data_IF_499546021473
#
_entry.id   IF_499546021473
#
_cell.length_a   1.000
_cell.length_b   1.000
_cell.length_c   1.000
_cell.angle_alpha   90.00
_cell.angle_beta   90.00
_cell.angle_gamma   90.00
#
_symmetry.space_group_name_H-M   'P 1'
#
loop_
_entity.id
_entity.type
_entity.pdbx_description
1 polymer ?
#
# COMPACT_ATOMS: atom_id res chain seq x y z
N UNK A 1 -7.61 -4.36 24.20
CA UNK A 1 -7.36 -3.47 23.33
C UNK A 1 -8.67 -2.76 23.01
N UNK A 2 -10.29 -3.05 22.84
CA UNK A 2 -11.43 -2.79 22.57
C UNK A 2 -11.40 -1.31 22.91
N UNK A 3 -11.65 -1.52 24.58
CA UNK A 3 -12.28 -0.37 25.35
C UNK A 3 -11.26 1.07 25.39
N UNK A 4 -10.27 0.61 25.15
CA UNK A 4 -9.05 2.09 24.88
C UNK A 4 -9.15 2.55 23.87
N UNK A 5 -9.66 1.88 22.86
CA UNK A 5 -9.35 2.20 21.05
C UNK A 5 -10.84 3.58 20.92
N UNK A 6 -12.40 2.79 21.62
CA UNK A 6 -13.06 3.37 21.64
C UNK A 6 -13.52 5.08 22.71
N UNK A 7 -13.21 5.01 23.34
CA UNK A 7 -13.41 6.26 23.83
C UNK A 7 -11.86 7.33 24.27
N UNK A 8 -10.90 6.96 23.59
CA UNK A 8 -9.89 7.85 23.22
C UNK A 8 -8.88 7.75 24.85
N UNK A 9 -9.23 7.00 25.66
CA UNK A 9 -8.22 7.14 27.19
C UNK A 9 -7.31 5.81 27.17
N UNK A 10 -6.21 5.79 27.05
CA UNK A 10 -4.91 5.13 27.40
C UNK A 10 -4.64 4.42 28.23
N UNK A 11 -5.53 4.95 29.33
CA UNK A 11 -5.34 4.38 31.05
C UNK A 11 -6.28 4.10 31.56
N UNK A 12 -6.61 3.62 32.62
CA UNK A 12 -7.89 3.14 33.49
C UNK A 12 -6.92 2.99 34.98
N UNK A 13 -7.87 3.08 35.82
CA UNK A 13 -7.73 2.32 37.22
C UNK A 13 -8.51 1.31 37.50
N UNK A 14 -7.54 0.59 38.56
CA UNK A 14 -8.14 -0.31 39.01
C UNK A 14 -9.64 -0.43 39.33
N UNK A 15 -9.72 0.70 40.42
CA UNK A 15 -11.14 0.83 40.67
C UNK A 15 -12.04 1.09 40.18
N UNK A 16 -11.98 2.12 38.78
CA UNK A 16 -13.02 2.16 37.95
C UNK A 16 -13.39 0.77 37.16
N UNK A 17 -12.66 -0.25 36.90
CA UNK A 17 -12.47 -1.40 36.35
C UNK A 17 -13.49 -2.68 37.28
N UNK A 18 -13.04 -2.08 38.47
CA UNK A 18 -13.77 -2.69 39.91
C UNK A 18 -15.67 -2.54 39.60
N UNK A 19 -15.38 -1.16 40.19
CA UNK A 19 -17.29 -0.79 39.85
C UNK A 19 -17.65 -1.12 38.40
N UNK A 20 -17.15 -1.13 37.33
CA UNK A 20 -17.27 -1.22 36.11
C UNK A 20 -18.05 -3.17 35.89
N UNK A 21 -17.16 -3.73 36.73
CA UNK A 21 -17.48 -4.95 36.38
C UNK A 21 -18.32 -5.65 37.88
N UNK A 22 -18.25 -4.56 39.18
CA UNK A 22 -18.98 -4.57 40.10
C UNK A 22 -18.60 -5.91 40.98
N UNK A 23 -17.10 -5.69 40.95
CA UNK A 23 -16.45 -7.17 41.86
C UNK A 23 -15.27 -6.06 42.56
N UNK A 24 -15.38 -6.97 44.20
CA UNK A 24 -14.23 -6.87 45.07
C UNK A 24 -12.85 -7.19 44.54
N UNK A 25 -11.79 -6.28 44.78
CA UNK A 25 -10.19 -6.37 44.67
C UNK A 25 -9.50 -7.87 44.94
N UNK A 26 -10.22 -8.53 45.54
CA UNK A 26 -10.08 -9.79 46.24
C UNK A 26 -10.72 -10.86 45.00
N UNK A 27 -12.24 -10.63 44.59
CA UNK A 27 -12.47 -11.55 43.25
C UNK A 27 -12.01 -11.13 42.17
N UNK A 28 -11.93 -10.03 41.91
CA UNK A 28 -11.38 -9.36 40.76
C UNK A 28 -10.11 -10.32 40.68
N UNK A 29 -9.10 -10.33 41.58
CA UNK A 29 -7.74 -11.26 41.69
C UNK A 29 -8.55 -12.24 41.29
N UNK A 30 -9.09 -13.35 41.99
CA UNK A 30 -8.88 -14.70 41.99
C UNK A 30 -9.66 -14.81 40.16
N UNK A 31 -10.42 -13.96 39.70
CA UNK A 31 -11.14 -14.22 38.44
C UNK A 31 -9.62 -14.17 37.38
N UNK A 32 -8.91 -13.07 37.57
CA UNK A 32 -7.51 -12.61 36.86
C UNK A 32 -6.71 -13.69 36.54
N UNK A 33 -6.67 -14.26 38.23
CA UNK A 33 -5.70 -15.60 37.99
C UNK A 33 -6.33 -16.82 37.10
N UNK A 34 -7.22 -16.82 36.82
CA UNK A 34 -7.97 -17.88 36.36
C UNK A 34 -8.11 -17.83 34.97
N UNK A 35 -7.95 -16.77 34.63
CA UNK A 35 -7.98 -16.56 33.30
C UNK A 35 -6.50 -16.23 32.37
N UNK A 36 -5.45 -15.88 33.33
CA UNK A 36 -4.09 -16.24 33.33
C UNK A 36 -3.78 -17.75 33.19
N UNK A 37 -4.42 -18.12 34.04
CA UNK A 37 -3.89 -20.25 33.71
C UNK A 37 -5.05 -21.03 32.62
N UNK A 38 -5.99 -20.29 32.48
CA UNK A 38 -6.56 -20.50 30.97
C UNK A 38 -5.67 -19.76 29.60
N UNK A 39 -4.82 -19.30 29.75
CA UNK A 39 -4.23 -18.67 29.11
C UNK A 39 -5.63 -17.32 28.21
N UNK A 40 -6.56 -17.01 29.05
CA UNK A 40 -7.23 -15.88 27.89
C UNK A 40 -6.88 -14.86 28.58
N UNK A 41 -6.02 -14.46 29.42
CA UNK A 41 -5.10 -13.45 29.81
C UNK A 41 -3.68 -13.21 30.11
N UNK A 42 -2.86 -12.18 29.08
CA UNK A 42 -1.60 -12.06 29.72
C UNK A 42 -1.60 -10.78 30.65
N UNK A 43 -0.96 -10.93 31.66
CA UNK A 43 -0.64 -9.56 32.58
C UNK A 43 0.83 -9.29 32.46
N UNK A 44 1.19 -7.96 32.20
CA UNK A 44 2.94 -7.12 32.36
C UNK A 44 2.10 -6.25 33.52
N UNK A 45 3.28 -6.19 34.53
CA UNK A 45 3.15 -5.07 35.45
C UNK A 45 4.49 -4.45 35.31
N UNK A 46 4.73 -3.17 35.83
CA UNK A 46 6.02 -2.23 35.74
C UNK A 46 5.17 -1.37 36.61
N UNK A 47 6.08 -1.33 37.96
CA UNK A 47 5.46 -0.46 38.92
C UNK A 47 3.98 -0.66 39.26
N UNK A 48 3.13 0.22 39.73
CA UNK A 48 1.67 -0.03 39.57
C UNK A 48 1.00 0.61 38.55
N UNK A 49 1.35 0.18 37.38
CA UNK A 49 0.95 0.37 36.19
C UNK A 49 0.95 -1.40 35.59
N UNK A 50 -0.51 -1.60 34.47
CA UNK A 50 -0.55 -2.73 34.68
C UNK A 50 -1.23 -3.16 33.13
N UNK A 51 -0.37 -4.08 32.41
CA UNK A 51 -1.07 -3.95 31.17
C UNK A 51 -1.30 -5.63 30.38
N UNK A 52 -3.22 -5.44 30.63
CA UNK A 52 -4.00 -6.62 30.01
C UNK A 52 -4.11 -6.58 28.60
N UNK A 53 -3.58 -7.66 28.33
CA UNK A 53 -3.54 -8.67 27.12
C UNK A 53 -4.70 -9.62 26.56
N UNK A 54 -5.68 -9.52 26.52
CA UNK A 54 -6.96 -10.22 26.15
C UNK A 54 -6.33 -11.04 24.67
N UNK A 55 -6.78 -12.87 25.38
CA UNK A 55 -6.25 -13.39 24.63
C UNK A 55 -8.01 -13.87 23.83
N UNK A 56 -8.28 -14.58 22.56
CA UNK A 56 -9.38 -14.64 21.96
C UNK A 56 -9.19 -16.41 22.70
N UNK A 57 -10.09 -17.29 22.66
CA UNK A 57 -10.24 -18.36 23.11
C UNK A 57 -10.00 -19.58 21.74
N UNK A 58 -9.69 -20.30 21.82
CA UNK A 58 -9.52 -21.90 21.53
C UNK A 58 -10.29 -22.18 20.50
N UNK A 59 -10.35 -22.35 19.03
CA UNK A 59 -11.27 -23.18 18.15
C UNK A 59 -11.56 -24.26 19.10
N UNK A 60 -13.23 -24.49 18.87
CA UNK A 60 -14.03 -25.95 19.71
C UNK A 60 -13.01 -27.17 19.18
N UNK A 61 -12.26 -27.43 17.80
CA UNK A 61 -11.38 -28.25 17.79
C UNK A 61 -10.05 -28.27 18.36
N UNK A 62 -9.30 -27.32 18.46
CA UNK A 62 -8.13 -27.23 19.19
C UNK A 62 -8.67 -27.35 20.55
N UNK A 63 -9.58 -26.69 21.36
CA UNK A 63 -9.65 -27.04 22.67
C UNK A 63 -10.22 -28.32 23.17
N UNK A 64 -11.27 -29.57 22.40
CA UNK A 64 -11.14 -30.60 22.44
C UNK A 64 -10.40 -31.89 22.46
N UNK A 65 -9.55 -31.55 21.10
CA UNK A 65 -8.41 -31.99 20.94
C UNK A 65 -7.09 -32.14 21.74
N UNK A 66 -6.82 -30.79 22.68
CA UNK A 66 -5.72 -30.45 23.38
C UNK A 66 -5.91 -31.75 24.63
N UNK A 67 -5.35 -32.16 24.99
CA UNK A 67 -4.43 -33.19 25.79
C UNK A 67 -4.69 -33.14 27.33
N UNK A 68 -4.86 -31.91 27.38
CA UNK A 68 -5.03 -31.38 28.60
C UNK A 68 -6.24 -30.21 29.08
N UNK A 69 -6.68 -29.79 27.95
CA UNK A 69 -8.08 -28.64 28.26
C UNK A 69 -9.27 -30.04 27.80
N UNK A 70 -9.22 -30.54 26.88
CA UNK A 70 -10.73 -31.57 26.68
C UNK A 70 -10.51 -33.28 27.88
N UNK A 71 -8.91 -33.36 28.37
CA UNK A 71 -9.40 -34.62 29.57
C UNK A 71 -9.67 -33.74 30.35
N UNK A 72 -9.42 -32.44 30.97
CA UNK A 72 -10.09 -32.01 32.45
C UNK A 72 -11.23 -31.72 32.17
N UNK A 73 -11.45 -30.85 30.94
CA UNK A 73 -12.90 -30.98 30.89
C UNK A 73 -13.82 -31.54 30.72
N UNK A 74 -13.91 -33.21 30.02
CA UNK A 74 -13.80 -34.88 30.41
C UNK A 74 -14.49 -35.23 31.65
N UNK A 75 -13.51 -34.82 32.88
CA UNK A 75 -13.75 -35.14 34.24
C UNK A 75 -14.03 -34.49 34.51
N UNK A 76 -14.60 -33.16 34.38
CA UNK A 76 -15.51 -32.39 35.10
C UNK A 76 -16.66 -32.16 34.92
N UNK A 77 -17.04 -32.66 33.52
CA UNK A 77 -18.60 -32.89 32.82
C UNK A 77 -19.07 -34.23 32.73
N UNK A 78 -17.93 -34.88 32.63
CA UNK A 78 -18.54 -36.77 32.45
C UNK A 78 -18.31 -36.64 31.02
N UNK A 79 -18.47 -38.22 30.36
CA UNK A 79 -18.41 -38.60 29.45
C UNK A 79 -19.32 -38.25 28.83
N UNK A 80 -20.42 -38.80 29.01
CA UNK A 80 -21.95 -38.08 28.61
C UNK A 80 -22.40 -36.65 28.10
N UNK A 81 -21.56 -35.85 29.09
CA UNK A 81 -22.29 -34.45 28.24
C UNK A 81 -21.06 -33.78 27.53
N UNK A 82 -19.71 -34.70 27.77
CA UNK A 82 -18.34 -34.60 26.61
C UNK A 82 -18.89 -35.13 25.33
N UNK A 83 -19.62 -35.52 24.70
CA UNK A 83 -20.48 -36.69 23.96
C UNK A 83 -21.27 -35.46 23.62
N UNK A 84 -22.18 -35.15 23.92
CA UNK A 84 -22.86 -34.25 23.59
C UNK A 84 -22.20 -32.68 23.26
N UNK A 85 -21.44 -32.65 23.73
CA UNK A 85 -20.47 -30.97 23.53
C UNK A 85 -19.85 -31.28 22.30
N UNK A 86 -19.42 -32.38 22.11
CA UNK A 86 -18.32 -32.98 20.93
C UNK A 86 -19.16 -32.35 19.20
N UNK A 87 -21.26 -33.59 19.47
CA UNK A 87 -21.83 -33.69 18.53
C UNK A 87 -22.40 -32.12 18.32
N UNK A 88 -22.42 -31.27 18.94
CA UNK A 88 -22.58 -29.83 18.83
C UNK A 88 -21.46 -29.05 17.64
N UNK A 89 -20.15 -29.40 17.88
CA UNK A 89 -19.11 -29.09 17.30
C UNK A 89 -19.13 -30.15 15.68
N UNK A 90 -19.58 -31.37 15.33
CA UNK A 90 -19.21 -32.46 14.39
C UNK A 90 -19.52 -31.38 13.32
N UNK A 91 -18.80 -31.44 12.42
CA UNK A 91 -18.66 -31.41 11.07
C UNK A 91 -19.39 -32.34 10.16
N UNK A 92 -20.44 -31.88 8.77
CA UNK A 92 -20.15 -33.65 8.26
C UNK A 92 -19.66 -32.82 6.87
N UNK A 93 -18.44 -33.67 6.74
CA UNK A 93 -17.47 -33.51 5.59
C UNK A 93 -17.94 -35.00 4.66
N UNK A 94 -18.67 -34.15 4.00
CA UNK A 94 -19.55 -34.90 2.22
C UNK A 94 -18.37 -35.73 2.18
N UNK A 95 -18.06 -36.85 1.35
CA UNK A 95 -17.24 -37.63 0.57
C UNK A 95 -17.49 -37.24 -0.56
N UNK A 96 -15.71 -36.89 -1.13
CA UNK A 96 -15.56 -36.17 -2.46
C UNK A 96 -14.66 -37.12 -3.53
N UNK A 97 -15.01 -38.53 -3.14
CA UNK A 97 -15.18 -39.55 -4.40
C UNK A 97 -15.77 -39.34 -5.70
N UNK A 98 -15.55 -39.38 -6.99
CA UNK A 98 -16.04 -38.42 -7.95
C UNK A 98 -16.04 -37.66 -8.31
N UNK A 99 -16.06 -36.58 -7.33
CA UNK A 99 -15.69 -35.25 -7.46
C UNK A 99 -14.66 -34.76 -8.05
N UNK A 100 -14.27 -33.74 -8.98
CA UNK A 100 -13.51 -32.54 -9.09
C UNK A 100 -13.33 -31.46 -8.63
N UNK A 101 -12.34 -31.11 -8.43
CA UNK A 101 -12.10 -29.53 -7.74
C UNK A 101 -11.97 -28.61 -8.86
N UNK A 102 -13.08 -27.72 -9.35
CA UNK A 102 -13.47 -26.85 -10.38
C UNK A 102 -13.08 -25.13 -9.67
N UNK A 103 -12.61 -25.36 -8.71
CA UNK A 103 -12.46 -24.11 -8.12
C UNK A 103 -10.89 -22.94 -8.56
N UNK A 104 -11.70 -21.87 -8.99
CA UNK A 104 -10.65 -21.13 -10.19
C UNK A 104 -9.76 -20.05 -8.58
N UNK A 105 -8.66 -20.40 -9.05
CA UNK A 105 -7.54 -19.49 -8.73
C UNK A 105 -7.91 -17.94 -8.36
N UNK A 106 -7.45 -16.89 -7.49
CA UNK A 106 -7.84 -15.66 -8.00
C UNK A 106 -6.89 -15.14 -9.45
N UNK A 107 -5.84 -15.69 -9.75
CA UNK A 107 -4.82 -15.26 -10.80
C UNK A 107 -5.83 -15.75 -12.20
N UNK A 108 -6.37 -16.66 -11.73
CA UNK A 108 -7.29 -17.19 -13.30
C UNK A 108 -8.73 -16.21 -13.56
N UNK A 109 -9.24 -15.54 -12.89
CA UNK A 109 -10.21 -14.29 -13.00
C UNK A 109 -9.68 -13.29 -12.72
N UNK A 110 -8.56 -12.81 -12.01
CA UNK A 110 -8.20 -10.92 -12.00
C UNK A 110 -6.91 -10.91 -12.28
N UNK A 111 -6.44 -9.79 -13.30
CA UNK A 111 -5.63 -9.27 -13.02
C UNK A 111 -4.96 -8.03 -12.05
N UNK A 112 -3.59 -8.24 -11.29
CA UNK A 112 -3.02 -7.56 -10.37
C UNK A 112 -3.02 -5.87 -11.13
N UNK A 113 -3.33 -5.15 -10.93
CA UNK A 113 -3.33 -3.30 -11.32
C UNK A 113 -2.86 -2.79 -10.42
N UNK A 114 -1.22 -2.84 -10.34
CA UNK A 114 -0.39 -2.24 -9.52
C UNK A 114 -0.68 -0.95 -9.36
N UNK A 115 -1.73 -0.22 -8.65
CA UNK A 115 -1.57 0.91 -8.25
C UNK A 115 -1.42 1.32 -6.66
N UNK A 116 -0.65 1.44 -5.81
CA UNK A 116 -0.45 1.40 -4.77
C UNK A 116 -0.82 0.72 -3.09
N UNK A 117 0.26 -0.28 -3.18
CA UNK A 117 0.70 -1.22 -2.03
C UNK A 117 -0.48 -0.67 -0.83
N UNK A 118 -1.33 -1.40 -0.05
CA UNK A 118 -2.04 -0.98 0.72
C UNK A 118 -0.92 -0.94 1.85
N UNK A 119 -0.34 0.47 2.35
CA UNK A 119 0.11 0.50 3.82
C UNK A 119 -0.47 0.93 4.83
N UNK A 120 0.01 0.01 6.01
CA UNK A 120 -0.91 -0.17 7.33
C UNK A 120 0.37 0.62 8.04
N UNK A 121 0.57 1.78 8.56
CA UNK A 121 1.52 1.81 9.19
C UNK A 121 1.04 1.09 10.71
N UNK A 122 0.10 0.80 11.42
CA UNK A 122 -0.58 0.33 12.41
C UNK A 122 -0.86 -1.21 12.94
N UNK A 123 -0.72 -1.89 13.76
CA UNK A 123 -1.06 -3.23 13.70
C UNK A 123 -3.05 -2.53 13.83
N UNK A 124 -3.34 -4.08 12.53
CA UNK A 124 -4.85 -4.60 12.75
C UNK A 124 -4.98 -5.61 13.44
N UNK A 125 -6.58 -5.37 14.06
CA UNK A 125 -6.77 -6.53 14.80
C UNK A 125 -7.31 -7.52 13.70
N UNK A 126 -7.05 -8.70 14.16
CA UNK A 126 -7.57 -10.32 13.69
C UNK A 126 -6.90 -11.56 14.70
N UNK A 127 -8.25 -12.16 14.45
CA UNK A 127 -7.73 -13.74 14.87
C UNK A 127 -7.01 -14.34 14.03
N UNK A 128 -5.95 -14.91 14.63
CA UNK A 128 -5.37 -16.44 13.48
C UNK A 128 -6.19 -16.62 12.44
N UNK A 129 -5.41 -16.36 11.30
CA UNK A 129 -5.86 -16.77 9.94
C UNK A 129 -6.39 -18.21 9.40
N UNK A 130 -6.65 -18.44 8.44
CA UNK A 130 -7.75 -19.37 7.35
C UNK A 130 -6.44 -19.85 6.25
N UNK A 131 -5.02 -19.54 6.66
CA UNK A 131 -3.79 -19.52 5.53
C UNK A 131 -4.26 -18.51 4.52
N UNK A 132 -4.74 -17.55 4.25
CA UNK A 132 -4.90 -16.38 3.36
C UNK A 132 -5.00 -17.00 1.76
N UNK A 133 -4.34 -16.32 0.84
CA UNK A 133 -4.74 -16.52 -0.32
C UNK A 133 -3.77 -17.58 -1.05
N UNK A 134 -4.65 -18.43 -1.54
CA UNK A 134 -4.00 -19.79 -2.06
C UNK A 134 -3.66 -19.70 -3.54
N UNK A 135 -2.17 -19.26 -3.50
CA UNK A 135 -1.42 -19.13 -4.76
C UNK A 135 -0.61 -20.22 -5.75
N UNK A 136 -1.43 -20.65 -6.85
CA UNK A 136 -0.62 -21.78 -7.61
C UNK A 136 0.52 -21.18 -8.57
N UNK A 137 0.91 -20.53 -7.99
CA UNK A 137 1.95 -19.83 -8.93
C UNK A 137 3.71 -20.61 -8.47
N UNK A 138 3.56 -20.97 -9.68
CA UNK A 138 4.81 -22.05 -9.19
C UNK A 138 5.77 -21.14 -9.96
N UNK A 139 6.41 -20.90 -8.79
CA UNK A 139 7.97 -19.75 -9.35
C UNK A 139 9.01 -20.91 -9.57
N UNK A 140 9.69 -21.13 -10.51
CA UNK A 140 10.70 -22.13 -10.37
C UNK A 140 11.96 -22.20 -9.48
N UNK A 141 11.85 -22.27 -8.30
CA UNK A 141 12.23 -22.60 -6.85
C UNK A 141 13.77 -23.47 -6.93
N UNK A 142 13.74 -24.34 -7.74
CA UNK A 142 14.54 -25.39 -8.19
C UNK A 142 15.79 -24.63 -9.16
N UNK A 143 15.47 -23.68 -10.00
CA UNK A 143 16.24 -22.87 -10.35
C UNK A 143 17.01 -21.53 -9.83
N UNK A 144 15.91 -20.80 -8.48
CA UNK A 144 16.66 -20.01 -8.00
C UNK A 144 17.58 -20.94 -6.79
N UNK A 145 17.29 -21.53 -6.30
CA UNK A 145 18.32 -22.46 -5.35
C UNK A 145 19.22 -22.28 -6.20
N UNK A 146 19.31 -23.03 -7.77
CA UNK A 146 20.77 -23.26 -8.28
C UNK A 146 21.55 -21.96 -8.70
N UNK A 147 20.79 -20.85 -8.94
CA UNK A 147 21.68 -19.50 -9.16
C UNK A 147 22.29 -19.20 -8.15
N UNK A 148 21.76 -19.32 -6.88
CA UNK A 148 22.21 -19.14 -5.23
C UNK A 148 23.98 -19.04 -5.15
N UNK A 149 24.38 -18.11 -4.46
CA UNK A 149 25.70 -18.35 -4.20
C UNK A 149 25.70 -19.59 -3.09
N UNK A 150 26.79 -20.45 -3.09
CA UNK A 150 27.15 -21.60 -2.17
C UNK A 150 26.84 -21.24 -1.06
N UNK A 151 27.95 -20.13 -0.38
CA UNK A 151 27.57 -19.33 1.52
C UNK A 151 26.20 -19.24 1.28
N UNK A 152 25.28 -18.75 0.61
CA UNK A 152 23.81 -18.73 1.18
C UNK A 152 22.79 -20.19 0.86
N UNK A 153 23.30 -20.68 0.94
CA UNK A 153 22.47 -22.05 0.44
C UNK A 153 22.46 -22.65 2.20
N UNK A 154 21.40 -21.93 3.14
CA UNK A 154 21.69 -22.66 4.29
C UNK A 154 20.45 -23.45 4.29
N UNK A 155 20.09 -24.27 5.55
CA UNK A 155 18.31 -24.63 6.09
C UNK A 155 17.09 -23.68 6.35
N UNK A 156 17.45 -22.96 5.85
CA UNK A 156 15.75 -22.16 5.28
C UNK A 156 15.32 -22.12 4.01
N UNK A 157 16.38 -22.69 3.26
CA UNK A 157 15.82 -22.49 2.02
C UNK A 157 14.64 -23.69 1.73
N UNK A 158 15.32 -24.84 2.84
CA UNK A 158 14.61 -25.63 3.09
C UNK A 158 13.22 -25.86 3.68
N UNK A 159 13.21 -24.97 4.10
CA UNK A 159 11.12 -24.57 4.94
C UNK A 159 10.63 -23.96 4.09
N UNK A 160 9.36 -25.24 3.92
CA UNK A 160 8.12 -24.54 3.25
C UNK A 160 7.27 -23.49 3.47
N UNK A 161 7.63 -23.00 4.39
CA UNK A 161 6.77 -21.66 4.72
C UNK A 161 7.55 -20.62 4.20
N UNK A 162 8.71 -21.11 3.69
CA UNK A 162 9.95 -19.69 3.53
C UNK A 162 9.77 -20.08 1.78
N UNK A 163 9.42 -21.38 1.11
CA UNK A 163 9.37 -21.51 -0.08
C UNK A 163 7.74 -20.60 -0.31
N UNK A 164 6.96 -20.56 0.14
CA UNK A 164 5.29 -19.85 0.30
C UNK A 164 5.52 -18.36 -0.16
N UNK A 165 6.52 -18.29 0.92
CA UNK A 165 6.76 -16.59 1.22
C UNK A 165 7.54 -16.06 -0.02
N UNK A 166 8.39 -16.92 -0.45
CA UNK A 166 9.05 -16.49 -1.76
C UNK A 166 8.19 -16.78 -3.02
N UNK A 167 7.26 -17.43 -2.96
CA UNK A 167 6.02 -18.11 -4.25
C UNK A 167 5.05 -16.38 -4.00
N UNK A 168 5.00 -16.17 -3.36
CA UNK A 168 4.00 -15.02 -2.92
C UNK A 168 4.86 -13.59 -3.25
N UNK A 169 5.88 -13.18 -3.05
CA UNK A 169 6.74 -11.98 -3.20
C UNK A 169 6.76 -12.41 -5.24
N UNK A 170 7.56 -13.18 -5.30
CA UNK A 170 7.63 -13.33 -6.82
C UNK A 170 6.45 -13.31 -7.61
N UNK A 171 5.07 -13.84 -7.16
CA UNK A 171 3.80 -13.01 -7.81
C UNK A 171 3.36 -11.86 -7.67
N UNK A 172 3.45 -11.60 -6.83
CA UNK A 172 2.98 -10.02 -6.35
C UNK A 172 3.65 -8.56 -7.24
N UNK A 173 4.96 -9.41 -7.55
CA UNK A 173 5.82 -8.03 -7.69
C UNK A 173 5.87 -8.70 -9.18
N UNK A 174 5.88 -10.00 -9.91
CA UNK A 174 6.13 -10.18 -10.93
C UNK A 174 7.06 -10.49 -11.27
N UNK A 175 8.59 -10.98 -10.39
CA UNK A 175 10.02 -11.32 -10.64
C UNK A 175 10.42 -12.25 -11.02
N UNK A 176 11.10 -12.68 -11.86
CA UNK A 176 11.97 -13.75 -12.49
C UNK A 176 12.81 -14.12 -11.39
N UNK A 177 14.10 -15.14 -11.71
CA UNK A 177 14.19 -15.91 -10.61
C UNK A 177 15.79 -15.53 -10.37
N UNK A 178 16.24 -13.93 -11.32
CA UNK A 178 17.68 -13.20 -11.08
C UNK A 178 16.84 -12.14 -10.48
N UNK A 179 15.88 -11.53 -10.77
CA UNK A 179 15.09 -10.38 -9.16
C UNK A 179 14.96 -11.31 -8.12
N UNK A 180 14.52 -12.58 -7.75
CA UNK A 180 14.97 -12.83 -6.69
C UNK A 180 15.90 -13.48 -6.00
N UNK A 181 16.97 -13.47 -6.77
CA UNK A 181 18.26 -13.96 -6.13
C UNK A 181 19.09 -12.50 -5.84
N UNK A 182 18.67 -11.54 -6.47
CA UNK A 182 19.30 -10.26 -5.76
C UNK A 182 18.46 -9.93 -4.68
N UNK A 183 16.83 -10.13 -4.45
CA UNK A 183 16.56 -9.20 -2.96
C UNK A 183 17.09 -10.38 -2.45
N UNK A 184 17.63 -11.72 -2.47
CA UNK A 184 17.61 -12.81 -1.37
C UNK A 184 18.86 -12.32 -0.93
N UNK A 185 19.89 -12.29 -2.00
CA UNK A 185 21.91 -11.71 -1.59
C UNK A 185 21.27 -10.42 -1.03
N UNK A 186 20.89 -9.62 -1.27
CA UNK A 186 20.65 -7.92 -0.56
C UNK A 186 19.94 -8.22 0.72
N UNK A 187 19.02 -9.21 1.08
CA UNK A 187 18.54 -9.55 2.19
C UNK A 187 19.37 -10.30 3.07
N UNK A 188 20.29 -10.83 2.92
CA UNK A 188 21.36 -11.85 3.66
C UNK A 188 22.72 -10.96 3.77
N UNK A 189 22.90 -9.71 2.96
CA UNK A 189 24.03 -8.85 3.75
C UNK A 189 24.15 -8.73 4.91
N UNK A 190 23.12 -8.59 5.73
CA UNK A 190 22.79 -8.26 7.26
C UNK A 190 23.25 -9.14 8.23
N UNK A 191 22.55 -10.93 8.02
CA UNK A 191 22.64 -11.48 8.94
C UNK A 191 22.80 -12.91 7.61
N UNK A 192 22.74 -14.21 8.40
CA UNK A 192 22.84 -15.25 7.73
C UNK A 192 21.55 -15.87 7.41
N UNK A 193 20.46 -15.51 8.13
CA UNK A 193 19.18 -15.75 8.27
C UNK A 193 18.80 -14.46 7.87
N UNK A 194 17.22 -14.75 6.54
CA UNK A 194 16.94 -13.79 6.06
C UNK A 194 15.51 -14.13 7.08
N UNK A 195 15.42 -12.31 7.38
CA UNK A 195 13.84 -12.49 8.14
C UNK A 195 12.86 -12.04 6.60
N UNK A 196 11.50 -12.57 6.91
CA UNK A 196 10.33 -12.37 6.19
C UNK A 196 10.14 -11.01 6.00
N UNK A 197 10.20 -10.25 7.26
CA UNK A 197 10.28 -8.99 6.88
C UNK A 197 10.95 -7.80 6.19
N UNK A 198 12.55 -8.27 6.38
CA UNK A 198 13.73 -7.75 5.48
C UNK A 198 13.28 -8.49 4.02
N UNK A 199 13.11 -9.72 3.58
CA UNK A 199 13.11 -10.11 2.21
C UNK A 199 11.49 -9.54 2.10
N UNK A 200 10.93 -9.05 2.22
CA UNK A 200 9.58 -8.18 2.04
C UNK A 200 9.65 -6.43 1.72
N UNK A 201 10.79 -6.15 2.45
CA UNK A 201 11.36 -4.81 2.29
C UNK A 201 12.32 -4.73 1.01
N UNK A 202 13.18 -5.60 0.96
CA UNK A 202 14.25 -5.79 0.09
C UNK A 202 13.25 -5.89 -1.43
N UNK A 203 12.42 -7.00 -1.26
CA UNK A 203 11.58 -7.23 -2.51
C UNK A 203 10.71 -5.51 -3.00
N UNK A 204 10.26 -4.64 -2.03
CA UNK A 204 9.24 -3.41 -2.67
C UNK A 204 10.92 -2.64 -2.81
N UNK A 205 11.60 -2.82 -2.17
CA UNK A 205 13.19 -1.75 -2.98
C UNK A 205 13.34 -2.07 -4.11
N UNK A 206 13.81 -3.55 -4.64
CA UNK A 206 13.73 -3.39 -5.50
C UNK A 206 13.01 -3.37 -6.73
N UNK A 207 11.58 -3.56 -6.54
CA UNK A 207 10.87 -2.79 -7.28
C UNK A 207 10.72 -1.44 -7.76
N UNK A 208 10.70 -0.44 -6.43
CA UNK A 208 10.82 1.15 -6.75
C UNK A 208 12.31 1.37 -7.01
N UNK A 209 12.95 0.91 -7.61
CA UNK A 209 14.26 1.20 -8.08
C UNK A 209 14.33 0.53 -9.44
N UNK A 210 14.02 -0.64 -9.87
CA UNK A 210 13.26 -0.98 -11.13
C UNK A 210 12.51 -0.34 -11.76
N UNK A 211 11.62 0.03 -11.03
CA UNK A 211 10.11 1.13 -11.97
C UNK A 211 10.78 2.52 -11.92
N UNK A 212 11.46 2.65 -11.09
CA UNK A 212 12.45 4.04 -11.05
C UNK A 212 13.41 3.88 -12.18
N UNK A 213 14.03 3.08 -13.07
CA UNK A 213 15.14 2.86 -13.88
C UNK A 213 14.39 2.97 -15.16
N UNK A 214 13.35 2.31 -15.04
CA UNK A 214 12.08 2.04 -16.67
C UNK A 214 11.63 2.99 -16.79
N UNK A 215 11.40 4.33 -16.09
CA UNK A 215 11.16 5.65 -16.43
C UNK A 215 11.95 6.99 -17.07
N UNK A 216 12.98 6.35 -17.83
CA UNK A 216 14.12 7.09 -18.92
C UNK A 216 14.25 5.89 -20.08
N UNK A 217 12.77 6.06 -20.55
CA UNK A 217 12.69 6.04 -22.58
C UNK A 217 12.03 6.95 -22.86
N UNK A 218 12.48 7.59 -23.67
CA UNK A 218 11.67 8.79 -24.49
C UNK A 218 11.10 7.42 -25.56
N UNK A 219 9.87 8.33 -25.92
CA UNK A 219 8.93 7.68 -27.19
C UNK A 219 7.82 7.01 -27.04
N UNK A 220 6.72 7.40 -27.57
CA UNK A 220 6.62 8.57 -28.76
C UNK A 220 5.01 8.88 -27.91
N UNK A 221 3.98 9.92 -28.80
CA UNK A 221 2.89 10.57 -28.41
C UNK A 221 1.47 9.95 -27.35
N UNK A 222 1.11 10.75 -26.18
CA UNK A 222 0.27 9.91 -25.31
C UNK A 222 -0.94 9.30 -25.99
N UNK A 223 -1.33 7.77 -26.59
CA UNK A 223 -2.65 8.04 -26.95
C UNK A 223 -3.68 8.20 -25.47
N UNK A 224 -5.21 8.15 -25.47
CA UNK A 224 -6.04 9.31 -24.83
C UNK A 224 -6.68 7.99 -24.06
N UNK A 225 -6.44 6.97 -24.15
CA UNK A 225 -6.62 5.57 -23.18
C UNK A 225 -5.56 6.19 -21.99
N UNK A 226 -4.40 6.34 -22.15
CA UNK A 226 -3.06 6.48 -21.21
C UNK A 226 -3.42 7.70 -20.62
N UNK A 227 -4.16 8.86 -20.69
CA UNK A 227 -4.32 10.00 -20.41
C UNK A 227 -5.24 10.42 -18.95
N UNK A 228 -6.06 9.30 -19.72
CA UNK A 228 -7.63 9.24 -18.60
C UNK A 228 -7.56 8.15 -17.30
N UNK A 229 -6.14 7.10 -17.38
CA UNK A 229 -5.96 6.35 -16.42
C UNK A 229 -4.71 6.62 -15.56
N UNK A 230 -4.20 7.58 -16.19
CA UNK A 230 -3.39 8.64 -14.92
C UNK A 230 -3.49 9.00 -13.85
N UNK A 231 -3.13 8.88 -12.60
CA UNK A 231 -3.43 9.31 -11.55
C UNK A 231 -2.73 11.18 -11.66
N UNK A 232 -3.49 12.11 -11.23
CA UNK A 232 -3.11 13.30 -11.27
C UNK A 232 -1.80 13.70 -10.21
N UNK A 233 -1.56 12.91 -9.39
CA UNK A 233 -0.44 13.02 -8.60
C UNK A 233 0.46 12.25 -9.22
N UNK A 234 1.07 11.28 -9.83
CA UNK A 234 2.40 11.07 -10.83
C UNK A 234 2.15 12.17 -12.21
N UNK A 235 1.51 12.95 -12.65
CA UNK A 235 1.83 13.74 -13.17
C UNK A 235 2.11 15.57 -12.09
N UNK A 236 1.76 15.59 -11.21
CA UNK A 236 2.24 16.63 -10.27
C UNK A 236 3.83 16.40 -9.83
N UNK A 237 3.78 15.28 -9.65
CA UNK A 237 5.51 14.36 -9.02
C UNK A 237 6.24 14.37 -10.25
N UNK A 238 5.53 14.36 -11.57
CA UNK A 238 6.86 13.96 -12.88
C UNK A 238 6.98 15.38 -13.26
N UNK A 239 5.92 16.53 -13.12
CA UNK A 239 6.15 17.47 -14.20
C UNK A 239 6.20 18.99 -13.31
N UNK A 240 5.89 19.05 -12.06
CA UNK A 240 5.98 20.32 -10.78
C UNK A 240 7.41 20.36 -10.26
N UNK A 241 7.35 21.48 -9.88
CA UNK A 241 9.11 21.30 -9.13
C UNK A 241 8.51 21.06 -8.07
N UNK A 242 10.13 20.37 -7.33
CA UNK A 242 10.15 19.87 -6.03
C UNK A 242 9.36 20.40 -5.23
N UNK A 243 9.98 21.97 -4.55
CA UNK A 243 9.14 22.76 -3.68
C UNK A 243 7.89 23.36 -3.88
N UNK A 244 7.08 22.90 -5.18
CA UNK A 244 5.90 23.16 -5.08
C UNK A 244 4.90 22.18 -5.25
N UNK A 245 5.33 20.97 -5.17
CA UNK A 245 4.25 19.61 -5.48
C UNK A 245 3.80 19.89 -4.77
N UNK A 246 3.50 19.83 -3.30
CA UNK A 246 2.34 19.83 -2.37
C UNK A 246 0.94 20.94 -2.47
N UNK A 247 1.71 22.13 -2.83
CA UNK A 247 0.54 23.60 -3.30
C UNK A 247 -0.25 22.75 -4.30
N UNK A 248 0.44 22.41 -5.60
CA UNK A 248 -0.26 21.99 -7.20
C UNK A 248 -0.95 20.87 -7.04
N UNK A 249 -0.42 19.65 -5.75
CA UNK A 249 -1.31 18.53 -5.76
C UNK A 249 -2.82 19.21 -5.16
N UNK A 250 -2.21 19.56 -3.85
CA UNK A 250 -3.94 20.30 -3.41
C UNK A 250 -4.73 20.85 -4.46
N UNK A 251 -4.27 21.87 -5.15
CA UNK A 251 -4.94 22.47 -6.22
C UNK A 251 -5.22 21.80 -7.61
N UNK A 252 -4.97 20.68 -7.84
CA UNK A 252 -5.13 19.21 -8.69
C UNK A 252 -6.48 18.37 -7.81
N UNK A 253 -6.22 18.46 -6.69
CA UNK A 253 -7.48 17.79 -5.81
C UNK A 253 -8.44 18.51 -5.84
N UNK A 254 -8.73 19.89 -5.56
CA UNK A 254 -9.62 20.41 -5.64
C UNK A 254 -10.07 20.78 -6.96
N UNK A 255 -9.89 20.56 -7.78
CA UNK A 255 -9.45 20.75 -9.69
C UNK A 255 -10.86 19.58 -9.53
N UNK A 256 -10.49 18.53 -9.51
CA UNK A 256 -11.07 17.25 -9.33
C UNK A 256 -12.38 17.07 -8.46
N UNK A 257 -12.65 17.43 -7.46
CA UNK A 257 -13.47 17.23 -6.54
C UNK A 257 -14.55 18.18 -7.03
N UNK A 258 -14.22 19.75 -7.51
CA UNK A 258 -15.27 20.65 -7.65
C UNK A 258 -15.89 20.66 -9.12
N UNK A 259 -15.60 19.83 -9.86
CA UNK A 259 -15.84 20.09 -11.59
C UNK A 259 -16.55 18.19 -12.33
N UNK A 260 -17.46 17.94 -11.99
CA UNK A 260 -18.06 17.11 -13.11
C UNK A 260 -17.77 16.54 -14.24
N UNK A 261 -16.03 16.96 -14.71
CA UNK A 261 -15.55 16.31 -15.67
C UNK A 261 -14.72 15.23 -16.10
N UNK A 262 -14.51 15.06 -17.12
CA UNK A 262 -13.63 13.47 -17.26
C UNK A 262 -12.08 14.03 -16.65
N UNK A 263 -11.89 12.89 -15.94
CA UNK A 263 -10.41 12.86 -15.26
C UNK A 263 -9.05 13.67 -16.28
N UNK A 264 -9.41 12.97 -17.58
CA UNK A 264 -8.16 13.25 -18.43
C UNK A 264 -8.14 14.59 -19.55
N UNK A 265 -9.63 15.25 -19.18
CA UNK A 265 -9.40 16.50 -19.24
C UNK A 265 -8.58 17.39 -18.61
N UNK A 266 -9.22 17.05 -17.50
CA UNK A 266 -8.30 17.68 -16.17
C UNK A 266 -6.66 17.28 -16.40
N UNK A 267 -6.43 16.34 -16.75
CA UNK A 267 -4.88 15.91 -16.70
C UNK A 267 -4.06 16.40 -18.23
N UNK A 268 -4.95 16.74 -19.10
CA UNK A 268 -4.22 17.47 -19.91
C UNK A 268 -4.24 19.21 -19.39
N UNK A 269 -5.26 19.42 -18.76
CA UNK A 269 -4.87 21.27 -18.75
C UNK A 269 -3.19 20.96 -17.86
N UNK A 270 -3.59 20.02 -16.86
CA UNK A 270 -2.35 20.12 -15.49
C UNK A 270 -1.10 19.73 -16.34
N UNK A 271 -1.02 19.18 -17.47
CA UNK A 271 0.20 18.79 -18.07
C UNK A 271 0.87 19.84 -18.77
N UNK A 272 -0.33 20.58 -19.38
CA UNK A 272 -0.04 21.67 -20.17
C UNK A 272 0.59 23.32 -19.87
N UNK A 273 -0.14 23.60 -18.39
CA UNK A 273 -0.03 24.79 -17.38
C UNK A 273 1.08 24.36 -16.84
N UNK A 274 2.28 23.09 -16.62
CA UNK A 274 3.04 22.62 -15.86
C UNK A 274 3.75 22.56 -16.91
N UNK A 275 4.02 22.78 -18.14
CA UNK A 275 4.95 23.03 -18.95
C UNK A 275 4.99 23.98 -19.73
N UNK A 276 4.32 25.08 -19.53
CA UNK A 276 3.84 26.69 -19.86
C UNK A 276 4.24 27.57 -18.93
N UNK A 277 4.38 26.85 -17.64
CA UNK A 277 4.82 27.69 -16.14
C UNK A 277 6.09 27.08 -15.55
N UNK A 278 6.96 26.61 -16.12
CA UNK A 278 8.16 25.89 -15.97
C UNK A 278 8.09 25.02 -14.22
N UNK A 279 7.02 24.46 -14.49
CA UNK A 279 6.67 23.47 -13.24
C UNK A 279 6.04 24.22 -12.34
N UNK A 280 5.06 25.39 -12.42
CA UNK A 280 4.71 26.05 -11.41
C UNK A 280 3.16 25.72 -11.72
N UNK A 281 2.34 24.99 -10.99
CA UNK A 281 0.75 25.08 -11.17
C UNK A 281 0.06 26.31 -10.36
N UNK A 282 -0.80 27.09 -11.06
CA UNK A 282 -0.92 28.22 -10.44
C UNK A 282 -2.85 28.15 -9.31
N UNK A 283 -3.12 28.87 -8.94
CA UNK A 283 -4.22 29.15 -8.06
C UNK A 283 -5.37 28.27 -8.27
N UNK A 284 -6.22 27.73 -7.80
CA UNK A 284 -7.35 27.25 -7.84
C UNK A 284 -8.54 28.04 -9.39
N UNK A 285 -8.19 29.33 -8.95
CA UNK A 285 -9.07 30.01 -9.49
C UNK A 285 -8.45 30.19 -10.84
N UNK A 286 -7.52 30.42 -11.33
CA UNK A 286 -6.76 30.52 -13.03
C UNK A 286 -7.68 29.09 -13.26
N UNK A 287 -6.92 28.30 -12.99
CA UNK A 287 -7.19 26.62 -13.02
C UNK A 287 -8.72 26.47 -13.45
N UNK A 288 -9.96 26.98 -12.94
CA UNK A 288 -11.18 27.13 -13.32
C UNK A 288 -11.75 27.74 -14.55
N UNK A 289 -10.40 28.73 -14.65
CA UNK A 289 -11.12 29.98 -15.46
C UNK A 289 -10.29 28.99 -16.94
N UNK A 290 -9.57 28.38 -16.64
CA UNK A 290 -8.56 27.81 -18.26
C UNK A 290 -9.59 26.54 -18.51
N UNK A 291 -9.76 25.81 -17.35
CA UNK A 291 -11.17 24.43 -17.60
C UNK A 291 -12.55 25.07 -18.32
N UNK A 292 -13.04 26.34 -17.51
CA UNK A 292 -14.35 26.91 -18.18
C UNK A 292 -13.79 27.60 -19.49
N UNK A 293 -12.72 28.04 -19.76
CA UNK A 293 -12.68 28.32 -21.49
C UNK A 293 -12.16 27.31 -22.20
N UNK A 294 -11.91 25.66 -21.95
CA UNK A 294 -12.09 24.79 -22.74
C UNK A 294 -13.36 24.09 -22.80
N UNK A 295 -14.15 23.73 -21.45
CA UNK A 295 -15.39 23.85 -21.71
C UNK A 295 -16.32 24.64 -22.86
N UNK A 296 -16.51 25.84 -22.69
CA UNK A 296 -16.88 26.65 -23.83
C UNK A 296 -16.81 26.26 -24.97
N UNK A 297 -15.11 26.13 -25.55
CA UNK A 297 -14.75 26.17 -26.68
C UNK A 297 -15.10 24.74 -27.18
N UNK A 298 -16.31 24.03 -26.35
CA UNK A 298 -16.87 22.65 -27.00
C UNK A 298 -15.38 21.29 -26.38
N UNK A 299 -14.63 21.69 -25.67
CA UNK A 299 -13.76 19.71 -25.24
C UNK A 299 -14.90 19.58 -24.13
N UNK A 300 -14.85 18.23 -24.45
CA UNK A 300 -16.01 17.71 -23.56
C UNK A 300 -15.58 16.13 -23.82
N UNK A 301 -14.30 15.41 -24.23
CA UNK A 301 -13.89 14.23 -24.45
C UNK A 301 -11.98 14.51 -23.88
N UNK A 302 -11.56 13.63 -23.58
CA UNK A 302 -10.08 13.38 -23.34
C UNK A 302 -9.00 13.95 -24.54
N UNK A 303 -9.88 12.73 -25.85
CA UNK A 303 -9.59 13.49 -27.08
C UNK A 303 -9.47 14.72 -27.51
N UNK A 304 -10.63 15.41 -26.71
CA UNK A 304 -10.89 16.63 -28.01
C UNK A 304 -9.99 17.77 -26.52
N UNK A 305 -9.69 17.13 -25.77
CA UNK A 305 -8.82 18.13 -24.46
C UNK A 305 -7.43 18.13 -25.38
N UNK A 306 -7.23 16.51 -25.98
CA UNK A 306 -5.49 16.21 -26.36
C UNK A 306 -5.50 17.46 -27.60
N UNK A 307 -6.38 17.02 -28.49
CA UNK A 307 -6.02 17.79 -29.78
C UNK A 307 -6.42 19.18 -29.85
N UNK A 308 -7.12 19.69 -28.76
CA UNK A 308 -7.39 21.42 -28.53
C UNK A 308 -5.84 21.67 -28.02
N UNK A 309 -5.23 20.63 -27.12
CA UNK A 309 -3.71 21.25 -26.41
C UNK A 309 -2.83 21.50 -27.84
N UNK A 310 -2.50 20.36 -28.80
CA UNK A 310 -1.91 20.27 -29.73
C UNK A 310 -1.99 21.50 -30.65
N UNK A 311 -3.03 22.28 -30.99
CA UNK A 311 -3.69 23.29 -31.74
C UNK A 311 -2.89 24.39 -30.96
N UNK A 312 -2.76 24.58 -29.74
CA UNK A 312 -2.51 25.56 -28.97
C UNK A 312 -1.22 25.40 -28.86
N UNK A 313 -0.48 24.71 -28.78
CA UNK A 313 1.06 24.73 -29.04
C UNK A 313 1.27 24.80 -30.10
N UNK A 314 0.99 24.47 -30.98
CA UNK A 314 1.48 24.99 -32.80
C UNK A 314 1.05 26.80 -32.94
N UNK A 315 -0.20 27.01 -32.11
CA UNK A 315 -0.16 28.41 -31.89
C UNK A 315 0.70 29.14 -31.27
N UNK A 316 1.46 29.05 -30.13
CA UNK A 316 2.23 29.66 -29.08
C UNK A 316 3.22 29.40 -29.67
N UNK A 317 3.72 28.30 -30.23
CA UNK A 317 5.01 28.30 -31.21
C UNK A 317 5.43 29.27 -32.25
N UNK A 318 4.15 29.16 -33.22
CA UNK A 318 4.10 30.33 -34.32
C UNK A 318 4.52 31.70 -33.68
N UNK A 319 3.67 31.98 -32.78
CA UNK A 319 4.17 33.09 -31.52
C UNK A 319 5.56 33.72 -30.82
N UNK A 320 6.05 33.05 -30.49
CA UNK A 320 7.77 32.62 -30.56
C UNK A 320 8.55 32.60 -31.67
N UNK A 321 8.02 32.48 -33.13
CA UNK A 321 9.19 32.80 -33.83
C UNK A 321 8.61 34.56 -34.08
N UNK A 322 7.89 34.67 -34.52
CA UNK A 322 7.54 36.34 -34.28
C UNK A 322 8.18 37.64 -33.78
N UNK A 323 8.44 37.33 -32.21
CA UNK A 323 9.05 37.82 -31.62
C UNK A 323 10.37 38.01 -31.70
N UNK A 324 11.04 37.63 -32.81
CA UNK A 324 12.67 38.84 -32.98
C UNK A 324 12.14 39.76 -32.48
N UNK A 325 11.85 41.13 -31.62
CA UNK A 325 12.15 42.25 -31.64
C UNK A 325 13.36 42.15 -31.95
N UNK A 326 13.82 43.26 -32.94
CA UNK A 326 15.02 43.98 -33.38
C UNK A 326 15.54 44.88 -31.95
N UNK A 327 16.36 44.71 -30.87
CA UNK A 327 16.55 45.35 -30.16
C UNK A 327 17.17 47.17 -31.37
N UNK A 328 16.25 48.18 -30.14
CA UNK A 328 16.54 49.28 -31.17
C UNK A 328 17.85 49.76 -30.74
N UNK A 329 18.72 50.43 -31.53
CA UNK A 329 20.37 50.80 -31.12
C UNK A 329 20.23 51.81 -30.55
N UNK A 330 19.06 52.44 -30.03
CA UNK A 330 19.21 53.65 -29.05
C UNK A 330 19.78 53.41 -27.49
N UNK A 331 19.78 52.24 -26.93
CA UNK A 331 20.30 52.04 -25.61
C UNK A 331 21.69 51.57 -26.40
N UNK A 332 22.32 51.45 -26.59
CA UNK A 332 23.95 51.23 -26.45
C UNK A 332 24.46 52.66 -26.86
N UNK A 333 24.13 53.29 -27.53
CA UNK A 333 24.48 55.08 -27.54
C UNK A 333 23.67 56.02 -25.97
N UNK A 334 23.26 55.42 -25.52
CA UNK A 334 23.15 55.78 -24.08
C UNK A 334 23.79 55.42 -23.11
N UNK A 335 24.39 54.17 -23.20
CA UNK A 335 25.27 53.59 -22.00
C UNK A 335 26.68 54.24 -22.47
N UNK A 336 27.07 54.55 -23.80
CA UNK A 336 28.19 55.54 -24.08
C UNK A 336 28.53 56.95 -23.64
N UNK A 337 27.56 57.58 -23.64
CA UNK A 337 27.29 58.86 -23.21
C UNK A 337 27.82 58.81 -21.24
N UNK A 338 26.77 57.70 -20.97
CA UNK A 338 27.22 57.71 -19.68
C UNK A 338 28.56 57.46 -18.77
N UNK A 339 28.90 56.32 -19.56
CA UNK A 339 30.53 56.32 -19.75
C UNK A 339 31.47 57.09 -19.69
N UNK A 340 31.02 58.54 -20.23
CA UNK A 340 31.68 59.85 -20.76
C UNK A 340 31.91 60.84 -19.79
N UNK A 341 30.96 60.32 -18.52
CA UNK A 341 30.29 61.12 -17.63
C UNK A 341 30.71 61.45 -16.44
N UNK A 342 31.48 59.87 -15.93
CA UNK A 342 31.97 59.24 -14.84
C UNK A 342 33.64 59.21 -15.06
N UNK A 343 34.60 60.14 -16.12
CA UNK A 343 35.74 59.73 -16.10
C UNK A 343 36.05 61.30 -16.16
#
# INVERSE_FOLDING_TARGET
YQLINKTGRNEYTHAELFDLLNLKQLEFLRIRNKLEALNLLTVYQKDDVYLYFMKAPLTAKQFLVDTVFGSYLQSEIGEKNMNLLTSLFKMDVPNREGFENITKSFDALYEFKSLNLLNVDHDLQGRQQNGGSHINYRFNYEAFVDHLPERLKNSQLLNEKFKEQMNKIAFVYQYDVSDMVTIYEEASKSRQNVNFAQLNMKAKQHYELKHKLLTIKQKDLPTPSLVDQVAPQVIIQKYARTDQQGIALSTATQLLERNAVEPGIINVILMLVLKHKDGVLPNINYMNKVLNDWLNKGVQTTADAINYSTNLESQYEKKKKVQKVAEPDWMDDYIKDLAKMEG
#
